data_IF_980450020316
#
_entry.id   IF_980450020316
#
_cell.length_a   1.000
_cell.length_b   1.000
_cell.length_c   1.000
_cell.angle_alpha   90.00
_cell.angle_beta   90.00
_cell.angle_gamma   90.00
#
_symmetry.space_group_name_H-M   'P 1'
#
loop_
_entity.id
_entity.type
_entity.pdbx_description
1 polymer ?
#
# COMPACT_ATOMS: atom_id res chain seq x y z
N UNK A 1 -25.68 -7.47 -8.61
CA UNK A 1 -26.18 -7.05 -7.44
C UNK A 1 -25.87 -7.62 -6.30
N UNK A 2 -24.53 -6.85 -5.91
CA UNK A 2 -24.83 -6.29 -4.05
C UNK A 2 -24.91 -6.55 -2.82
N UNK A 3 -23.89 -7.38 -2.79
CA UNK A 3 -23.19 -7.42 -0.97
C UNK A 3 -22.08 -7.46 -0.38
N UNK A 4 -21.28 -7.01 -0.70
CA UNK A 4 -20.99 -5.59 0.68
C UNK A 4 -20.05 -6.54 1.65
N UNK A 5 -19.31 -6.08 2.08
CA UNK A 5 -18.32 -6.18 3.47
C UNK A 5 -16.83 -5.99 3.22
N UNK A 6 -16.31 -5.63 3.78
CA UNK A 6 -16.20 -4.22 4.44
C UNK A 6 -14.83 -3.52 5.12
N UNK A 7 -14.59 -2.81 4.60
CA UNK A 7 -13.30 -1.46 5.02
C UNK A 7 -13.76 -0.48 4.02
N UNK A 8 -13.14 0.89 5.06
CA UNK A 8 -13.42 2.38 5.29
C UNK A 8 -12.38 2.92 4.59
N UNK A 9 -12.78 4.29 4.05
CA UNK A 9 -11.88 5.11 3.64
C UNK A 9 -11.11 6.18 4.55
N UNK A 10 -10.97 5.61 5.94
CA UNK A 10 -10.02 6.16 6.83
C UNK A 10 -8.07 5.09 6.46
N UNK A 11 -8.09 4.28 5.95
CA UNK A 11 -6.87 3.65 5.53
C UNK A 11 -6.66 4.32 4.70
N UNK A 12 -6.85 5.30 3.53
CA UNK A 12 -7.00 6.32 3.09
C UNK A 12 -6.45 7.84 3.03
N UNK A 13 -6.89 8.11 4.46
CA UNK A 13 -6.30 9.58 4.89
C UNK A 13 -5.31 9.43 5.82
N UNK A 14 -5.23 7.66 6.38
CA UNK A 14 -3.52 7.63 7.29
C UNK A 14 -2.78 7.34 5.44
N UNK A 15 -3.10 6.44 4.62
CA UNK A 15 -2.64 5.46 3.84
C UNK A 15 -2.21 6.91 2.96
N UNK A 16 -2.95 8.24 2.90
CA UNK A 16 -2.45 9.61 2.27
C UNK A 16 -1.53 10.21 2.88
N UNK A 17 -1.73 10.45 4.20
CA UNK A 17 -0.47 10.51 5.50
C UNK A 17 0.75 9.64 5.53
N UNK A 18 0.88 8.10 4.51
CA UNK A 18 1.74 7.12 4.30
C UNK A 18 1.81 6.97 2.80
N UNK A 19 1.56 7.48 2.01
CA UNK A 19 1.28 7.10 0.73
C UNK A 19 2.81 7.53 0.27
N UNK A 20 4.01 8.46 0.75
CA UNK A 20 4.98 8.25 0.72
C UNK A 20 6.03 6.55 0.51
N UNK A 21 5.28 5.51 1.68
CA UNK A 21 5.27 4.51 1.92
C UNK A 21 4.60 3.72 1.29
N UNK A 22 4.51 3.14 0.48
CA UNK A 22 3.48 1.76 0.00
C UNK A 22 2.40 1.04 1.14
N UNK A 23 1.19 1.23 0.49
CA UNK A 23 0.64 0.02 0.99
C UNK A 23 -0.38 -0.67 -0.15
N UNK A 24 0.45 -1.67 -0.76
CA UNK A 24 -0.42 -2.34 -1.70
C UNK A 24 -1.08 -3.86 -0.66
N UNK A 25 -2.42 -3.85 -0.57
CA UNK A 25 -2.83 -5.53 -0.66
C UNK A 25 -2.87 -6.25 0.63
N UNK A 26 -3.79 -6.94 1.26
CA UNK A 26 -3.11 -7.76 1.78
C UNK A 26 -3.89 -8.83 2.14
N UNK A 27 -3.44 -10.34 2.43
CA UNK A 27 -4.47 -11.40 2.68
C UNK A 27 -3.97 -11.96 4.08
N UNK A 28 -4.80 -12.69 4.82
CA UNK A 28 -4.59 -13.07 6.09
C UNK A 28 -4.40 -14.55 6.52
N UNK A 29 -3.30 -14.96 7.33
CA UNK A 29 -2.64 -16.16 7.44
C UNK A 29 -1.30 -16.23 8.52
N UNK A 30 -1.99 -16.64 9.90
CA UNK A 30 -0.62 -17.09 11.15
C UNK A 30 -0.07 -17.53 10.77
N UNK A 31 1.12 -17.57 10.97
CA UNK A 31 1.39 -18.15 12.87
C UNK A 31 2.29 -17.86 13.48
N UNK A 32 2.37 -18.02 15.00
CA UNK A 32 3.14 -17.84 15.95
C UNK A 32 4.61 -18.10 15.97
N UNK A 33 5.43 -17.19 16.59
CA UNK A 33 6.70 -17.42 16.64
C UNK A 33 7.06 -17.22 18.23
N UNK A 34 8.24 -17.83 18.80
CA UNK A 34 8.54 -18.08 20.18
C UNK A 34 9.87 -17.04 20.47
N UNK A 35 9.70 -16.40 21.66
CA UNK A 35 10.68 -15.22 21.76
C UNK A 35 12.23 -15.55 22.44
N UNK A 36 13.03 -15.45 21.71
CA UNK A 36 14.01 -15.09 22.97
C UNK A 36 15.41 -14.45 22.50
N UNK A 37 16.49 -13.41 23.12
CA UNK A 37 17.70 -12.95 22.83
C UNK A 37 17.60 -11.24 22.61
N UNK A 38 18.29 -11.38 24.12
CA UNK A 38 18.22 -9.90 24.47
C UNK A 38 19.66 -9.40 25.21
N UNK A 39 20.43 -8.58 24.64
CA UNK A 39 21.85 -8.58 24.76
C UNK A 39 22.01 -6.85 25.57
N UNK A 40 22.75 -6.53 26.33
CA UNK A 40 23.06 -4.94 27.08
C UNK A 40 24.21 -4.18 26.25
N UNK A 41 23.23 -2.86 26.37
CA UNK A 41 24.03 -1.49 26.50
C UNK A 41 25.56 -1.25 26.89
N UNK A 42 26.56 -0.03 27.05
CA UNK A 42 25.78 1.35 26.65
C UNK A 42 26.74 1.95 25.59
N UNK A 43 26.11 3.47 25.26
CA UNK A 43 26.85 4.71 25.50
C UNK A 43 25.99 5.97 25.55
N UNK A 44 26.23 7.06 26.31
CA UNK A 44 25.53 8.12 26.71
C UNK A 44 25.14 9.32 25.48
N UNK A 45 23.81 9.58 25.34
CA UNK A 45 23.54 10.79 24.81
C UNK A 45 22.50 11.62 25.47
N UNK A 46 22.50 12.84 25.90
CA UNK A 46 21.58 13.34 26.74
C UNK A 46 20.34 13.28 25.81
N UNK A 47 19.21 12.70 26.38
CA UNK A 47 17.83 12.18 26.74
C UNK A 47 17.12 13.23 26.72
N UNK A 48 16.74 13.95 25.45
CA UNK A 48 15.57 14.62 25.48
C UNK A 48 13.95 13.65 26.12
N UNK A 49 13.31 14.37 27.56
CA UNK A 49 12.55 13.40 28.51
C UNK A 49 12.13 12.86 26.99
N UNK A 50 11.61 11.28 27.11
CA UNK A 50 10.58 10.65 25.98
C UNK A 50 9.56 10.83 26.12
N UNK A 51 8.41 11.13 25.55
CA UNK A 51 7.11 10.95 26.05
C UNK A 51 6.40 9.67 26.93
N UNK A 52 5.53 9.90 27.83
CA UNK A 52 5.20 9.17 28.81
C UNK A 52 4.35 8.25 27.32
N UNK A 53 4.37 6.40 27.72
CA UNK A 53 3.78 5.90 27.23
C UNK A 53 2.26 5.50 26.98
N UNK A 54 1.72 6.15 26.15
CA UNK A 54 -0.20 6.31 25.70
C UNK A 54 -0.39 4.58 25.89
N UNK A 55 -0.82 4.84 27.00
CA UNK A 55 -1.88 3.46 27.52
C UNK A 55 -2.79 3.62 27.17
N UNK A 56 -3.71 4.16 26.08
CA UNK A 56 -5.13 4.07 25.35
C UNK A 56 -5.13 4.68 23.85
N UNK A 57 -4.91 3.48 22.86
CA UNK A 57 -5.28 3.46 21.61
C UNK A 57 -5.37 4.55 21.01
N UNK A 58 -6.99 4.51 21.68
CA UNK A 58 -7.63 5.06 20.76
C UNK A 58 -7.62 6.66 20.92
N UNK A 59 -7.08 7.29 22.38
CA UNK A 59 -6.67 8.52 22.34
C UNK A 59 -4.90 8.78 21.80
N UNK A 60 -4.38 7.83 21.70
CA UNK A 60 -2.70 8.37 20.86
C UNK A 60 -3.18 8.18 20.01
N UNK A 61 -4.37 7.48 19.06
CA UNK A 61 -5.15 7.88 17.84
C UNK A 61 -5.50 9.24 17.32
N UNK A 62 -6.08 9.05 18.44
CA UNK A 62 -6.61 10.65 18.03
C UNK A 62 -5.84 11.78 18.33
N UNK A 63 -4.93 11.94 18.86
CA UNK A 63 -3.99 12.51 19.23
C UNK A 63 -2.92 13.16 18.26
N UNK A 64 -3.00 12.33 17.12
CA UNK A 64 -2.18 12.43 15.66
C UNK A 64 -2.68 13.17 14.95
N UNK A 65 -4.32 12.55 15.23
CA UNK A 65 -5.40 13.38 14.26
C UNK A 65 -5.18 14.70 14.59
N UNK A 66 -5.77 15.37 15.85
CA UNK A 66 -5.48 16.33 16.41
C UNK A 66 -4.16 17.48 16.26
N UNK A 67 -2.97 17.07 16.07
CA UNK A 67 -1.41 17.27 15.80
C UNK A 67 -1.32 17.54 14.71
N UNK A 68 -2.43 16.81 13.55
CA UNK A 68 -2.26 16.98 12.00
C UNK A 68 -3.10 18.20 11.69
N UNK A 69 -4.14 18.64 12.50
CA UNK A 69 -5.47 19.47 12.23
C UNK A 69 -4.69 21.00 12.78
N UNK A 70 -3.86 20.74 13.72
CA UNK A 70 -3.25 22.00 14.40
C UNK A 70 -1.54 22.45 13.72
N UNK A 71 -1.08 21.18 12.78
CA UNK A 71 -0.05 21.72 11.90
C UNK A 71 1.08 21.16 12.36
N UNK A 72 0.81 20.11 13.89
CA UNK A 72 1.97 19.96 14.94
C UNK A 72 2.74 18.82 14.37
N UNK A 73 3.72 19.37 13.35
CA UNK A 73 4.41 17.86 12.75
C UNK A 73 5.47 17.07 13.34
N UNK A 74 5.92 18.13 14.60
CA UNK A 74 6.99 17.30 15.66
C UNK A 74 6.44 15.83 16.37
N UNK A 75 4.99 16.43 16.85
CA UNK A 75 4.32 15.79 17.02
C UNK A 75 3.76 14.27 16.86
N UNK A 76 3.31 14.90 15.17
CA UNK A 76 2.87 13.52 14.20
C UNK A 76 4.35 12.66 14.39
N UNK A 77 5.35 13.52 13.85
CA UNK A 77 6.50 12.74 14.04
C UNK A 77 6.90 12.35 15.25
N UNK A 78 6.86 12.43 16.55
CA UNK A 78 6.97 12.08 17.51
C UNK A 78 6.12 10.63 18.05
N UNK A 79 4.69 10.23 17.23
CA UNK A 79 3.76 9.26 17.31
C UNK A 79 4.62 8.16 16.60
N UNK A 80 5.26 8.09 15.47
CA UNK A 80 5.90 7.05 14.95
C UNK A 80 7.57 6.78 15.80
N UNK A 81 7.18 5.11 15.94
CA UNK A 81 8.68 4.82 17.13
C UNK A 81 9.60 5.26 17.05
N UNK A 82 10.81 5.13 17.61
CA UNK A 82 12.27 5.93 17.43
C UNK A 82 12.92 4.96 16.26
N UNK A 83 12.71 3.46 16.27
CA UNK A 83 13.28 2.81 15.08
C UNK A 83 12.60 3.31 13.72
N UNK A 84 11.28 3.13 13.50
CA UNK A 84 10.87 3.76 12.12
C UNK A 84 11.44 5.33 11.77
N UNK A 85 11.36 6.03 12.87
CA UNK A 85 12.14 7.41 11.89
C UNK A 85 13.61 7.25 11.77
N UNK A 86 14.31 6.64 12.34
CA UNK A 86 15.44 6.44 12.02
C UNK A 86 15.69 5.81 10.46
N UNK A 87 14.53 4.66 10.67
CA UNK A 87 14.41 3.61 9.22
C UNK A 87 14.02 5.01 7.74
N UNK A 88 13.27 5.83 8.30
CA UNK A 88 12.59 6.57 7.05
C UNK A 88 13.89 7.43 6.72
N UNK A 89 14.59 7.91 7.41
CA UNK A 89 15.83 9.04 7.67
C UNK A 89 16.98 8.35 6.64
N UNK A 90 16.67 7.24 6.94
CA UNK A 90 17.73 5.82 6.36
C UNK A 90 17.51 5.63 4.88
N UNK A 91 15.88 5.68 4.61
CA UNK A 91 15.57 5.45 3.32
C UNK A 91 15.78 6.51 2.48
N UNK A 92 15.50 7.92 3.15
CA UNK A 92 15.71 9.04 2.43
C UNK A 92 16.71 9.04 1.98
N UNK A 93 18.12 9.02 2.66
CA UNK A 93 19.18 9.39 2.44
C UNK A 93 20.04 8.08 1.55
N UNK A 94 19.30 6.78 1.48
CA UNK A 94 19.89 6.28 0.53
C UNK A 94 18.91 6.25 -1.01
N UNK A 95 17.50 6.88 -0.74
CA UNK A 95 16.70 6.80 -1.58
C UNK A 95 16.87 8.11 -2.62
N UNK A 96 17.58 9.26 -2.11
CA UNK A 96 17.26 10.47 -2.89
C UNK A 96 18.73 11.37 -2.33
N UNK A 97 19.27 10.97 -1.75
CA UNK A 97 20.90 11.91 -1.39
C UNK A 97 21.94 11.39 -2.69
N UNK A 98 22.13 10.16 -3.09
CA UNK A 98 22.91 9.85 -4.37
C UNK A 98 22.43 10.64 -5.71
N UNK A 99 21.19 11.05 -6.17
CA UNK A 99 20.46 11.04 -7.28
C UNK A 99 20.75 12.51 -7.44
N UNK A 100 20.86 13.35 -8.81
CA UNK A 100 20.54 14.45 -8.93
C UNK A 100 20.12 15.11 -8.47
N UNK A 101 20.40 16.02 -7.80
CA UNK A 101 19.26 17.56 -6.99
C UNK A 101 18.40 18.02 -8.26
N UNK A 102 18.98 18.19 -9.35
CA UNK A 102 18.16 18.95 -10.67
C UNK A 102 17.11 18.08 -11.04
N UNK A 103 17.56 16.61 -11.28
CA UNK A 103 16.59 15.32 -11.87
C UNK A 103 16.01 15.67 -10.83
N UNK A 104 15.95 15.31 -9.14
CA UNK A 104 14.97 15.06 -8.50
C UNK A 104 13.56 16.70 -7.93
N UNK A 105 14.41 17.70 -8.10
CA UNK A 105 13.55 18.78 -8.51
C UNK A 105 12.12 19.23 -9.67
N UNK A 106 13.46 18.74 -11.35
CA UNK A 106 12.70 18.32 -12.23
C UNK A 106 11.42 17.46 -12.10
N UNK A 107 11.34 16.20 -11.55
CA UNK A 107 10.45 15.39 -11.06
C UNK A 107 9.43 16.29 -10.46
N UNK A 108 9.90 16.84 -9.58
CA UNK A 108 8.88 17.49 -8.42
C UNK A 108 7.63 18.37 -8.97
N UNK A 109 9.10 19.35 -9.98
CA UNK A 109 8.05 20.25 -10.68
C UNK A 109 7.22 19.35 -11.50
N UNK A 110 7.22 18.28 -12.05
CA UNK A 110 6.19 18.16 -13.24
C UNK A 110 5.38 17.04 -12.25
N UNK A 111 5.29 16.77 -10.93
CA UNK A 111 5.04 16.30 -10.16
C UNK A 111 3.23 17.66 -10.05
N UNK A 112 4.26 18.55 -9.72
CA UNK A 112 3.01 20.29 -9.18
C UNK A 112 2.56 20.49 -10.66
N UNK A 113 3.16 20.33 -12.14
CA UNK A 113 2.26 20.54 -13.33
C UNK A 113 1.00 19.72 -13.13
N UNK A 114 1.63 18.56 -13.10
CA UNK A 114 -0.02 17.53 -13.11
C UNK A 114 -0.80 17.79 -12.52
N UNK A 115 -0.71 17.67 -11.06
CA UNK A 115 -1.55 17.71 -10.17
C UNK A 115 -2.14 19.20 -10.67
N UNK A 116 -1.79 20.45 -10.77
CA UNK A 116 -2.30 21.48 -11.23
C UNK A 116 -3.59 21.61 -12.23
N UNK A 117 -3.18 20.59 -13.70
CA UNK A 117 -3.48 20.11 -14.66
C UNK A 117 -5.18 19.38 -14.12
N UNK A 118 -4.53 18.30 -12.96
CA UNK A 118 -6.13 17.37 -12.98
C UNK A 118 -6.90 18.30 -11.80
N UNK A 119 -6.25 19.62 -11.34
CA UNK A 119 -7.67 20.43 -10.75
C UNK A 119 -8.55 21.13 -11.75
N UNK A 120 -7.35 21.70 -13.04
CA UNK A 120 -8.06 22.21 -13.82
C UNK A 120 -9.01 21.62 -14.83
N UNK A 121 -8.63 19.81 -14.63
CA UNK A 121 -10.19 18.86 -15.14
C UNK A 121 -10.74 18.05 -14.37
N UNK A 122 -10.90 19.12 -13.20
CA UNK A 122 -11.24 18.12 -11.75
C UNK A 122 -13.15 17.31 -12.76
N UNK A 123 -13.99 18.33 -13.77
CA UNK A 123 -15.06 17.62 -14.26
C UNK A 123 -14.68 16.32 -15.04
N UNK A 124 -13.55 16.14 -15.71
CA UNK A 124 -13.88 14.98 -16.06
C UNK A 124 -13.20 14.05 -15.51
N UNK A 125 -12.15 14.49 -14.58
CA UNK A 125 -11.98 13.17 -13.26
C UNK A 125 -12.75 12.88 -12.57
N UNK A 126 -14.01 13.86 -12.21
CA UNK A 126 -15.13 12.88 -11.39
C UNK A 126 -16.28 12.57 -12.28
N UNK A 127 -16.49 12.95 -13.20
CA UNK A 127 -17.59 12.62 -14.33
C UNK A 127 -16.65 10.63 -14.23
N UNK A 128 -14.94 10.80 -14.31
CA UNK A 128 -15.01 9.28 -14.82
C UNK A 128 -15.34 8.53 -13.54
N UNK A 129 -15.52 6.99 -14.08
CA UNK A 129 -15.92 5.84 -13.10
C UNK A 129 -14.72 5.33 -12.26
N UNK A 130 -13.48 5.81 -13.15
CA UNK A 130 -12.09 5.28 -12.52
C UNK A 130 -12.34 6.16 -11.49
N UNK A 131 -12.83 7.23 -10.47
CA UNK A 131 -12.67 7.48 -9.06
C UNK A 131 -13.43 6.12 -8.40
N UNK A 132 -14.22 4.81 -8.51
CA UNK A 132 -14.56 4.01 -7.94
C UNK A 132 -13.73 2.76 -7.79
N UNK A 133 -12.70 3.19 -8.42
CA UNK A 133 -11.01 2.32 -8.15
C UNK A 133 -10.65 2.23 -6.94
N UNK A 134 -10.96 3.29 -6.66
CA UNK A 134 -10.68 4.20 -4.40
C UNK A 134 -11.31 3.51 -4.02
N UNK A 135 -12.49 2.60 -4.38
CA UNK A 135 -13.26 1.48 -3.89
C UNK A 135 -14.44 2.34 -2.99
N UNK A 136 -13.76 1.65 -1.44
CA UNK A 136 -14.80 2.40 0.12
C UNK A 136 -14.27 3.77 0.00
N UNK A 137 -12.97 4.18 -0.54
CA UNK A 137 -12.67 5.90 -0.11
C UNK A 137 -12.90 6.63 -1.30
N UNK A 138 -13.83 6.01 -2.54
CA UNK A 138 -14.29 6.68 -3.59
C UNK A 138 -15.44 7.99 -3.24
N UNK A 139 -16.12 8.20 -2.61
CA UNK A 139 -16.92 9.23 -1.80
C UNK A 139 -15.94 10.44 -1.63
N UNK A 140 -15.07 10.00 -0.53
CA UNK A 140 -13.95 10.77 0.20
C UNK A 140 -13.29 11.39 -0.85
N UNK A 141 -12.41 10.71 -2.10
CA UNK A 141 -11.50 11.09 -2.92
C UNK A 141 -12.49 11.97 -3.66
N UNK A 142 -14.14 11.73 -3.80
CA UNK A 142 -15.18 12.92 -4.77
C UNK A 142 -14.81 14.40 -4.45
N UNK A 143 -15.44 14.29 -2.55
CA UNK A 143 -15.34 15.57 -2.30
C UNK A 143 -14.32 16.51 -2.02
N UNK A 144 -13.27 15.38 -1.79
CA UNK A 144 -12.17 16.13 -1.64
C UNK A 144 -10.71 16.38 -2.59
N UNK A 145 -11.30 15.82 -3.81
CA UNK A 145 -10.48 15.72 -5.23
C UNK A 145 -9.35 16.68 -5.24
N UNK A 146 -9.75 18.06 -5.68
CA UNK A 146 -8.91 19.42 -5.40
C UNK A 146 -8.13 19.66 -4.40
N UNK A 147 -7.79 18.87 -3.03
CA UNK A 147 -7.57 19.49 -2.12
C UNK A 147 -6.23 18.34 -1.84
N UNK A 148 -6.60 16.89 -2.09
CA UNK A 148 -5.99 16.25 -2.72
C UNK A 148 -4.92 16.53 -3.49
N UNK A 149 -4.81 16.86 -4.95
CA UNK A 149 -4.23 17.74 -5.32
C UNK A 149 -3.33 18.82 -5.27
N UNK A 150 -4.08 19.13 -4.32
CA UNK A 150 -3.41 20.29 -3.47
C UNK A 150 -2.25 20.28 -2.22
N UNK A 151 -2.56 19.21 -1.68
CA UNK A 151 -1.66 18.36 -0.89
C UNK A 151 -0.31 17.99 -1.57
N UNK A 152 -0.69 16.84 -2.78
CA UNK A 152 0.22 16.45 -3.64
C UNK A 152 1.47 17.64 -4.12
N UNK A 153 0.49 18.68 -4.18
CA UNK A 153 1.61 19.57 -5.35
C UNK A 153 2.19 20.77 -4.11
N UNK A 154 1.90 20.28 -2.62
CA UNK A 154 2.35 21.01 -1.63
C UNK A 154 3.39 20.35 -1.50
N UNK A 155 3.54 19.22 -0.94
CA UNK A 155 4.28 17.94 -1.03
C UNK A 155 5.48 17.97 -1.78
N UNK A 156 5.40 17.46 -3.19
CA UNK A 156 6.06 17.91 -4.05
C UNK A 156 6.90 19.28 -4.09
N UNK A 157 6.60 20.29 -3.58
CA UNK A 157 7.27 21.98 -3.29
C UNK A 157 8.34 21.66 -2.11
N UNK A 158 8.63 20.32 -1.65
CA UNK A 158 8.97 20.40 -0.08
C UNK A 158 10.58 20.23 -0.72
N UNK A 159 11.36 21.34 -0.25
CA UNK A 159 12.89 21.88 -0.38
C UNK A 159 13.57 20.70 -0.58
N UNK A 160 13.07 19.62 0.33
CA UNK A 160 14.35 18.67 0.17
C UNK A 160 14.22 17.44 -1.24
N UNK A 161 13.55 17.91 -1.79
CA UNK A 161 13.59 17.16 -3.51
C UNK A 161 14.97 17.63 -4.25
N UNK A 162 15.44 19.17 -3.90
CA UNK A 162 15.95 19.82 -4.11
C UNK A 162 17.38 20.35 -3.39
N UNK A 163 17.37 19.67 -2.32
CA UNK A 163 18.44 20.00 -1.27
C UNK A 163 19.66 18.60 -1.69
N UNK A 164 21.13 19.88 -1.34
CA UNK A 164 22.41 18.37 -1.52
C UNK A 164 22.15 18.37 0.44
N UNK A 165 22.00 18.96 0.47
CA UNK A 165 22.12 19.18 2.11
C UNK A 165 20.64 17.23 3.02
N UNK A 166 21.18 16.32 3.07
CA UNK A 166 20.54 15.32 4.07
C UNK A 166 18.82 15.83 3.92
N UNK A 167 18.13 15.08 2.76
CA UNK A 167 16.47 15.36 3.22
C UNK A 167 16.20 14.33 4.47
N UNK A 168 15.81 15.12 5.08
CA UNK A 168 15.36 14.43 6.61
C UNK A 168 14.01 14.10 6.61
N UNK A 169 13.54 12.96 7.29
CA UNK A 169 11.81 12.69 7.68
C UNK A 169 11.39 13.77 8.49
N UNK A 170 11.95 15.04 9.21
CA UNK A 170 11.09 15.66 10.22
C UNK A 170 10.61 16.67 9.07
N UNK A 171 11.38 17.05 7.76
CA UNK A 171 11.03 18.01 7.40
C UNK A 171 10.45 17.08 5.99
N UNK A 172 9.92 16.48 5.84
CA UNK A 172 9.15 15.53 4.48
C UNK A 172 7.83 15.70 5.59
N UNK A 173 7.88 14.96 6.94
CA UNK A 173 6.35 15.01 7.32
C UNK A 173 5.91 16.28 7.48
N UNK A 174 6.57 17.58 7.84
CA UNK A 174 6.45 19.09 8.23
C UNK A 174 5.94 19.26 7.44
N UNK A 175 6.42 19.12 6.41
CA UNK A 175 5.88 19.70 4.74
C UNK A 175 4.35 19.35 4.58
N UNK A 176 4.38 17.65 4.77
CA UNK A 176 3.28 17.33 4.47
C UNK A 176 1.81 17.60 5.69
N UNK A 177 2.18 17.36 6.98
CA UNK A 177 1.36 17.93 8.15
C UNK A 177 1.13 19.21 7.78
N UNK A 178 1.53 20.28 7.39
CA UNK A 178 1.61 21.89 6.54
C UNK A 178 0.54 21.42 5.50
N UNK A 179 0.75 21.14 4.52
CA UNK A 179 -0.18 20.65 3.11
C UNK A 179 -1.56 20.55 3.71
N UNK A 180 -1.62 19.49 4.62
CA UNK A 180 -3.22 18.99 4.94
C UNK A 180 -3.52 19.81 5.73
N UNK A 181 -3.40 20.73 6.91
CA UNK A 181 -3.72 21.49 7.78
C UNK A 181 -4.39 23.10 7.46
N UNK A 182 -3.69 23.20 6.06
CA UNK A 182 -4.16 24.26 5.15
C UNK A 182 -5.30 24.09 4.38
N UNK A 183 -6.00 22.97 4.35
CA UNK A 183 -6.97 22.41 3.50
C UNK A 183 -8.06 21.81 4.24
N UNK A 184 -9.17 23.30 3.99
CA UNK A 184 -10.52 22.87 4.65
C UNK A 184 -11.47 22.23 4.83
N UNK A 185 -11.40 21.35 3.64
CA UNK A 185 -12.04 19.93 3.33
C UNK A 185 -11.45 19.33 4.07
N UNK A 186 -10.25 19.16 4.56
CA UNK A 186 -9.53 17.65 4.79
C UNK A 186 -9.57 17.71 6.32
N UNK A 187 -9.48 19.30 6.90
CA UNK A 187 -9.48 19.29 8.05
C UNK A 187 -11.08 19.29 8.53
N UNK A 188 -12.22 19.47 7.51
CA UNK A 188 -13.27 19.08 8.40
C UNK A 188 -13.83 18.00 7.99
N UNK A 189 -13.18 17.25 7.48
CA UNK A 189 -12.71 15.14 7.47
C UNK A 189 -12.53 14.84 8.55
N UNK A 190 -11.33 15.14 9.02
CA UNK A 190 -10.26 15.00 10.17
C UNK A 190 -11.37 15.23 10.88
N UNK A 191 -11.97 16.44 11.62
CA UNK A 191 -12.52 16.69 12.69
C UNK A 191 -13.58 15.88 12.96
N UNK A 192 -14.34 15.27 12.03
CA UNK A 192 -15.35 14.08 11.73
C UNK A 192 -14.83 12.36 12.54
N UNK A 193 -13.34 12.40 12.66
CA UNK A 193 -12.86 11.12 12.77
C UNK A 193 -12.60 10.68 14.50
N UNK A 194 -13.67 10.07 14.77
CA UNK A 194 -13.23 9.21 16.28
C UNK A 194 -12.88 8.32 16.70
N UNK A 195 -12.12 7.91 17.39
CA UNK A 195 -11.56 6.72 17.79
C UNK A 195 -12.30 6.41 19.36
N UNK A 196 -12.62 4.85 19.42
CA UNK A 196 -12.96 4.18 20.60
C UNK A 196 -12.32 2.81 20.80
N UNK A 197 -12.09 2.80 21.50
CA UNK A 197 -11.19 1.24 22.05
C UNK A 197 -12.73 0.08 21.95
N UNK A 198 -12.56 -0.87 21.61
CA UNK A 198 -13.00 -2.34 21.38
C UNK A 198 -13.15 -3.55 22.61
N UNK A 199 -11.67 -4.01 22.47
CA UNK A 199 -11.50 -4.81 22.87
C UNK A 199 -9.80 -5.21 22.04
N UNK A 200 -8.93 -5.79 24.07
CA UNK A 200 -7.75 -6.22 23.38
C UNK A 200 -7.24 -6.13 24.75
N UNK A 201 -5.52 -5.90 24.66
CA UNK A 201 -4.65 -6.27 25.74
C UNK A 201 -3.98 -5.10 25.75
N UNK A 202 -2.52 -4.90 26.07
CA UNK A 202 -1.64 -4.07 25.93
C UNK A 202 -0.69 -3.49 25.01
N UNK A 203 -0.60 -4.87 24.50
CA UNK A 203 0.19 -4.94 22.84
C UNK A 203 -0.51 -5.16 22.06
N UNK A 204 -1.78 -5.14 21.83
CA UNK A 204 -2.86 -5.36 20.63
C UNK A 204 -3.91 -5.02 20.87
N UNK A 205 -4.73 -3.97 20.08
CA UNK A 205 -6.04 -3.49 20.70
C UNK A 205 -6.62 -3.44 19.25
N UNK A 206 -7.98 -3.92 19.53
CA UNK A 206 -8.65 -3.71 18.19
C UNK A 206 -9.51 -1.61 18.57
N UNK A 207 -9.29 -0.87 17.78
CA UNK A 207 -10.19 0.37 17.56
C UNK A 207 -11.30 0.60 16.75
N UNK A 208 -12.24 1.22 17.17
CA UNK A 208 -13.09 1.17 16.22
C UNK A 208 -13.17 2.90 15.93
N UNK A 209 -13.23 3.05 14.48
CA UNK A 209 -13.40 4.68 13.92
C UNK A 209 -14.33 4.93 13.59
N UNK A 210 -15.14 6.27 13.59
CA UNK A 210 -16.45 6.64 13.30
C UNK A 210 -15.75 8.07 12.76
N UNK A 211 -16.38 8.00 11.44
CA UNK A 211 -15.95 9.36 10.10
C UNK A 211 -17.83 10.02 10.65
N UNK A 212 -18.16 10.98 11.00
CA UNK A 212 -19.69 11.64 10.79
C UNK A 212 -20.42 11.01 11.91
N UNK A 213 -21.65 11.03 11.71
CA UNK A 213 -22.77 11.09 11.91
C UNK A 213 -23.64 9.45 11.47
N UNK A 214 -22.81 8.00 10.53
CA UNK A 214 -22.66 7.19 10.10
C UNK A 214 -22.64 6.19 11.15
N UNK A 215 -23.91 5.46 10.96
CA UNK A 215 -24.24 4.35 11.94
C UNK A 215 -23.51 3.12 11.48
N UNK A 216 -22.23 2.92 12.24
CA UNK A 216 -21.41 1.83 12.15
C UNK A 216 -20.13 2.48 12.07
N UNK A 217 -19.50 2.27 12.72
CA UNK A 217 -17.63 2.42 12.56
C UNK A 217 -16.86 1.51 12.16
N UNK A 218 -15.45 1.45 11.85
CA UNK A 218 -14.94 0.61 11.67
C UNK A 218 -13.76 0.30 12.21
N UNK A 219 -13.76 -1.17 12.62
CA UNK A 219 -12.41 -1.62 13.77
C UNK A 219 -11.36 -2.27 13.00
N UNK A 220 -10.59 -1.50 12.99
CA UNK A 220 -8.78 -2.31 13.09
C UNK A 220 -8.54 -2.26 13.86
N UNK A 221 -7.60 -3.04 13.95
CA UNK A 221 -6.34 -3.67 14.65
C UNK A 221 -5.17 -2.71 14.78
N UNK A 222 -4.49 -2.50 16.26
CA UNK A 222 -3.25 -1.33 16.69
C UNK A 222 -2.60 -2.33 17.30
N UNK A 223 -1.08 -1.90 17.08
CA UNK A 223 -0.27 -2.65 17.85
C UNK A 223 0.79 -1.78 18.27
N UNK A 224 1.41 -1.91 19.77
CA UNK A 224 2.12 -1.27 20.22
C UNK A 224 3.68 -1.60 20.12
N UNK A 225 4.32 -0.30 19.55
CA UNK A 225 5.68 -0.70 19.19
C UNK A 225 6.55 0.18 19.40
N UNK A 226 7.20 -0.04 20.53
CA UNK A 226 8.41 0.93 21.18
C UNK A 226 7.68 1.87 22.14
N UNK A 227 6.43 1.05 22.55
CA UNK A 227 5.42 2.63 23.38
C UNK A 227 4.69 3.14 22.52
N UNK A 228 4.93 3.28 21.02
CA UNK A 228 3.31 3.67 20.32
C UNK A 228 2.82 3.16 19.49
N UNK A 229 1.21 3.60 19.64
CA UNK A 229 0.12 2.77 18.75
C UNK A 229 0.27 2.94 17.37
N UNK A 230 -0.13 1.82 16.35
CA UNK A 230 0.77 1.84 14.75
C UNK A 230 -0.86 1.01 14.47
N UNK A 231 -1.54 1.45 13.63
CA UNK A 231 -1.92 0.44 12.78
C UNK A 231 -0.94 -1.30 12.52
N UNK A 232 -1.90 -1.98 12.80
CA UNK A 232 -1.01 -3.39 12.67
C UNK A 232 -0.62 -3.66 11.36
N UNK A 233 -1.43 -3.40 10.07
CA UNK A 233 -0.94 -3.36 9.05
C UNK A 233 1.16 -2.78 8.53
N UNK A 234 1.10 -1.39 9.22
CA UNK A 234 2.16 -0.42 9.41
C UNK A 234 3.14 -1.23 10.52
N UNK A 235 2.36 -1.80 11.70
CA UNK A 235 3.65 -2.82 13.08
C UNK A 235 4.52 -3.37 11.97
N UNK A 236 3.36 -4.75 11.29
CA UNK A 236 3.89 -5.97 10.74
C UNK A 236 4.35 -5.85 9.93
N UNK A 237 4.27 -4.88 8.97
CA UNK A 237 4.99 -5.05 7.23
C UNK A 237 5.83 -3.90 7.24
N UNK A 238 6.41 -2.84 8.22
CA UNK A 238 7.44 -2.13 8.19
C UNK A 238 8.99 -2.63 7.77
N UNK A 239 9.17 -3.94 8.59
CA UNK A 239 10.48 -4.34 8.20
C UNK A 239 10.38 -5.24 7.07
N UNK A 240 9.39 -6.12 6.16
CA UNK A 240 9.47 -6.31 5.58
C UNK A 240 9.32 -5.40 4.26
N UNK A 241 8.64 -4.39 4.41
CA UNK A 241 8.63 -2.97 3.10
C UNK A 241 10.45 -2.57 3.18
N UNK A 242 10.98 -2.46 4.22
CA UNK A 242 12.42 -2.29 4.15
C UNK A 242 13.02 -3.03 3.40
N UNK A 243 12.91 -4.44 3.74
CA UNK A 243 13.95 -5.39 2.90
C UNK A 243 13.06 -5.16 1.61
N UNK A 244 12.00 -4.99 1.01
CA UNK A 244 11.65 -5.00 -0.20
C UNK A 244 12.34 -3.63 -1.08
N UNK A 245 12.44 -2.64 -0.27
CA UNK A 245 13.66 -1.62 -0.48
C UNK A 245 14.44 -2.02 -0.67
N UNK A 246 14.69 -2.89 -1.97
CA UNK A 246 16.72 -3.56 -2.42
C UNK A 246 17.63 -2.43 -1.48
N UNK A 247 18.51 -2.51 -0.61
CA UNK A 247 19.12 -0.95 -0.07
C UNK A 247 20.22 -1.05 -1.01
N UNK A 248 21.00 -2.08 -1.21
CA UNK A 248 21.44 -2.32 -2.42
C UNK A 248 21.60 -1.92 -4.00
N UNK A 249 20.49 -2.32 -4.65
CA UNK A 249 19.76 -1.42 -5.57
C UNK A 249 19.35 -0.09 -5.33
N UNK A 250 19.44 1.00 -4.69
CA UNK A 250 18.97 1.69 -3.99
C UNK A 250 20.53 2.79 -3.62
N UNK A 251 21.30 1.97 -3.19
CA UNK A 251 23.34 2.37 -3.06
C UNK A 251 24.03 2.13 -4.27
N UNK A 252 23.63 1.26 -5.21
CA UNK A 252 24.68 0.67 -6.42
C UNK A 252 24.15 0.80 -8.13
N UNK A 253 23.29 1.59 -7.83
CA UNK A 253 22.43 1.83 -9.41
C UNK A 253 22.06 2.89 -10.07
N UNK A 254 22.86 3.97 -9.17
CA UNK A 254 21.86 5.65 -9.08
C UNK A 254 22.31 5.92 -10.47
N UNK A 255 23.14 5.38 -11.97
CA UNK A 255 23.11 6.02 -13.17
C UNK A 255 21.72 5.56 -13.55
N UNK A 256 21.42 4.33 -13.75
CA UNK A 256 20.27 3.76 -14.05
C UNK A 256 19.36 4.16 -13.57
N UNK A 257 18.87 4.39 -11.97
CA UNK A 257 18.35 5.18 -11.15
C UNK A 257 17.42 6.51 -11.75
N UNK A 258 18.64 7.26 -12.31
CA UNK A 258 18.90 8.61 -12.62
C UNK A 258 18.35 9.12 -13.89
N UNK A 259 18.62 7.76 -14.56
CA UNK A 259 18.33 7.96 -16.33
C UNK A 259 16.34 6.97 -16.02
N UNK A 260 15.86 6.47 -14.93
CA UNK A 260 14.74 6.04 -15.15
C UNK A 260 13.89 7.54 -14.24
N UNK A 261 14.36 8.36 -13.54
CA UNK A 261 13.81 9.21 -13.00
C UNK A 261 13.63 9.89 -14.19
N UNK A 262 14.59 10.76 -14.73
CA UNK A 262 14.59 11.40 -15.88
C UNK A 262 13.49 11.17 -17.15
N UNK A 263 13.54 9.99 -17.51
CA UNK A 263 12.52 8.92 -18.37
C UNK A 263 10.80 9.26 -17.69
N UNK A 264 10.83 8.89 -16.71
CA UNK A 264 9.49 8.79 -15.80
C UNK A 264 9.09 10.55 -15.50
N UNK A 265 10.05 11.44 -15.55
CA UNK A 265 9.84 13.27 -15.18
C UNK A 265 9.07 13.27 -16.45
N UNK A 266 9.43 12.89 -18.04
CA UNK A 266 9.37 13.23 -19.13
C UNK A 266 7.90 12.74 -19.72
N UNK A 267 7.60 11.29 -18.76
CA UNK A 267 6.32 10.69 -18.97
C UNK A 267 5.41 11.51 -18.46
N UNK A 268 5.34 11.89 -16.98
CA UNK A 268 4.76 12.61 -16.40
C UNK A 268 4.33 13.85 -17.31
N UNK A 269 5.82 14.65 -17.38
CA UNK A 269 5.03 16.08 -18.50
C UNK A 269 4.61 15.87 -19.70
N UNK A 270 4.46 14.93 -20.66
CA UNK A 270 3.76 14.94 -21.91
C UNK A 270 2.01 14.25 -21.44
N UNK A 271 2.24 13.47 -20.39
CA UNK A 271 0.84 12.89 -19.75
C UNK A 271 -0.27 14.16 -19.46
N UNK A 272 0.60 15.19 -18.67
CA UNK A 272 0.25 16.56 -17.84
C UNK A 272 -0.44 17.75 -19.59
N UNK A 273 0.74 17.53 -20.55
CA UNK A 273 0.13 18.25 -21.54
C UNK A 273 -0.93 17.88 -22.16
N UNK A 274 -0.83 16.31 -22.38
CA UNK A 274 -1.74 15.56 -22.98
C UNK A 274 -3.09 15.91 -22.51
N UNK A 275 -3.87 16.30 -20.77
CA UNK A 275 -4.65 15.90 -20.51
C UNK A 275 -4.73 17.99 -20.35
N UNK A 276 -3.87 18.50 -20.25
CA UNK A 276 -4.13 19.83 -20.33
C UNK A 276 -4.78 20.73 -22.02
N UNK A 277 -4.74 19.37 -22.64
CA UNK A 277 -5.56 19.90 -24.02
C UNK A 277 -6.90 18.67 -24.42
N UNK A 278 -7.21 18.23 -23.17
CA UNK A 278 -8.50 17.08 -23.20
C UNK A 278 -9.79 18.35 -23.38
N UNK A 279 -10.82 18.13 -24.11
CA UNK A 279 -11.55 18.75 -23.73
C UNK A 279 -13.15 18.14 -23.86
N UNK A 280 -12.78 16.66 -24.22
CA UNK A 280 -14.25 15.78 -23.97
C UNK A 280 -13.78 14.63 -22.83
N UNK A 281 -15.14 14.01 -22.50
CA UNK A 281 -15.04 13.01 -21.30
C UNK A 281 -14.24 11.74 -21.90
N UNK A 282 -14.79 11.46 -23.58
CA UNK A 282 -13.99 10.26 -24.12
C UNK A 282 -12.09 10.58 -24.37
N UNK A 283 -12.27 11.84 -24.72
CA UNK A 283 -10.75 11.76 -24.61
C UNK A 283 -10.05 11.87 -23.94
N UNK A 284 -10.64 12.24 -22.14
CA UNK A 284 -9.67 12.07 -21.11
C UNK A 284 -9.85 10.53 -20.91
N UNK A 285 -10.78 9.50 -20.57
CA UNK A 285 -11.08 8.11 -20.69
C UNK A 285 -9.92 7.79 -21.36
N UNK A 286 -9.77 7.87 -22.96
CA UNK A 286 -8.26 7.29 -23.84
C UNK A 286 -7.76 7.46 -23.40
N UNK A 287 -7.18 8.99 -22.86
CA UNK A 287 -5.62 9.06 -22.09
C UNK A 287 -5.63 8.78 -20.82
N UNK A 288 -6.25 8.02 -20.31
CA UNK A 288 -6.77 7.43 -18.49
C UNK A 288 -6.08 6.36 -19.12
N UNK A 289 -6.36 5.57 -19.24
CA UNK A 289 -6.35 4.39 -20.08
C UNK A 289 -5.05 4.12 -20.48
N UNK A 290 -5.06 4.63 -21.27
CA UNK A 290 -3.25 4.92 -22.03
C UNK A 290 -2.21 5.31 -20.84
N UNK A 291 -2.61 5.93 -19.72
CA UNK A 291 -1.62 6.60 -18.61
C UNK A 291 -1.23 4.90 -17.69
N UNK A 292 -2.62 4.80 -17.49
CA UNK A 292 -2.83 3.79 -16.81
C UNK A 292 -1.32 2.11 -17.10
N UNK A 293 -1.85 1.87 -18.72
CA UNK A 293 -1.38 1.06 -19.39
C UNK A 293 -0.01 1.44 -19.18
N UNK A 294 0.48 2.25 -19.20
CA UNK A 294 2.18 3.06 -19.11
C UNK A 294 2.60 2.81 -17.72
N UNK A 295 1.79 2.89 -17.03
CA UNK A 295 2.04 2.91 -15.29
C UNK A 295 2.34 1.28 -15.03
N UNK A 296 1.43 0.64 -15.40
CA UNK A 296 1.83 -0.96 -15.95
C UNK A 296 3.24 -1.46 -16.00
N UNK A 297 3.15 -1.13 -17.35
CA UNK A 297 4.36 -1.46 -17.75
C UNK A 297 5.37 -1.05 -17.18
N UNK A 298 5.85 0.43 -16.68
CA UNK A 298 7.07 0.63 -15.91
C UNK A 298 6.76 0.22 -14.48
N UNK A 299 6.08 0.04 -14.00
CA UNK A 299 5.50 -1.07 -12.79
C UNK A 299 5.92 -2.46 -13.05
N UNK A 300 5.76 -2.84 -13.95
CA UNK A 300 6.84 -4.59 -14.60
C UNK A 300 8.03 -4.18 -15.51
N UNK A 301 8.64 -3.15 -14.91
CA UNK A 301 9.81 -2.72 -15.62
C UNK A 301 10.85 -2.50 -14.03
N UNK A 302 9.89 -2.16 -12.84
CA UNK A 302 10.89 -1.44 -11.98
C UNK A 302 10.53 -2.71 -11.28
N UNK A 303 9.57 -3.76 -10.88
CA UNK A 303 10.05 -5.18 -10.34
C UNK A 303 10.99 -5.74 -11.42
N UNK A 304 12.04 -6.40 -10.79
CA UNK A 304 12.68 -6.72 -12.34
C UNK A 304 12.29 -8.48 -12.61
N UNK A 305 11.23 -8.04 -14.11
CA UNK A 305 10.47 -8.94 -14.17
C UNK A 305 9.95 -9.71 -13.47
N UNK A 306 8.61 -10.28 -14.02
CA UNK A 306 7.61 -11.58 -13.12
C UNK A 306 9.00 -12.74 -13.61
N UNK A 307 9.21 -13.26 -12.60
CA UNK A 307 10.56 -14.41 -12.52
C UNK A 307 9.84 -15.68 -13.69
N UNK A 308 10.47 -15.43 -14.83
CA UNK A 308 10.19 -16.32 -15.57
C UNK A 308 10.02 -18.27 -14.46
N UNK A 309 8.68 -18.40 -15.03
CA UNK A 309 8.59 -19.21 -14.13
C UNK A 309 9.05 -20.42 -14.70
N UNK A 310 9.76 -21.18 -14.58
CA UNK A 310 9.88 -22.58 -15.12
C UNK A 310 9.22 -23.44 -15.23
N UNK A 311 8.71 -24.59 -16.13
CA UNK A 311 7.74 -24.92 -16.45
C UNK A 311 7.61 -26.20 -14.89
N UNK A 312 8.78 -26.79 -14.35
CA UNK A 312 8.82 -27.25 -13.33
C UNK A 312 8.60 -26.70 -11.83
N UNK A 313 8.28 -25.52 -11.51
CA UNK A 313 7.89 -24.76 -10.46
C UNK A 313 5.97 -24.17 -10.47
N UNK A 314 5.79 -24.83 -11.71
CA UNK A 314 3.93 -25.54 -11.36
C UNK A 314 3.77 -26.78 -10.65
N UNK A 315 2.31 -26.77 -9.77
CA UNK A 315 1.24 -27.96 -9.67
C UNK A 315 0.28 -27.96 -10.39
N UNK A 316 -0.34 -28.92 -10.73
CA UNK A 316 -1.68 -29.04 -11.20
C UNK A 316 -2.23 -29.69 -10.00
N UNK A 317 -3.79 -28.48 -10.18
CA UNK A 317 -4.88 -28.75 -8.83
C UNK A 317 -5.99 -29.34 -9.56
N UNK A 318 -6.20 -30.26 -9.62
CA UNK A 318 -7.50 -31.41 -10.34
C UNK A 318 -8.06 -31.08 -9.35
N UNK A 319 -9.54 -30.51 -9.47
CA UNK A 319 -10.97 -30.09 -8.39
C UNK A 319 -12.09 -31.18 -8.88
N UNK A 320 -12.37 -31.80 -8.41
CA UNK A 320 -13.17 -32.59 -8.86
C UNK A 320 -14.59 -32.18 -8.88
N UNK A 321 -15.82 -32.56 -9.61
CA UNK A 321 -17.09 -32.21 -9.82
C UNK A 321 -17.22 -31.10 -10.42
N UNK A 322 -18.61 -30.73 -10.59
CA UNK A 322 -18.78 -29.08 -11.88
C UNK A 322 -18.85 -28.04 -10.52
N UNK A 323 -17.84 -27.50 -10.80
CA UNK A 323 -17.82 -25.68 -9.93
C UNK A 323 -18.93 -24.72 -10.99
N UNK A 324 -19.84 -23.91 -10.37
CA UNK A 324 -20.17 -22.58 -10.98
C UNK A 324 -18.90 -22.15 -11.09
N UNK A 325 -18.97 -20.71 -12.46
CA UNK A 325 -18.09 -19.91 -12.50
C UNK A 325 -17.45 -19.20 -11.63
N UNK A 326 -18.32 -18.85 -10.99
CA UNK A 326 -18.10 -18.20 -9.24
C UNK A 326 -17.31 -18.60 -8.73
N UNK A 327 -17.46 -19.81 -8.42
CA UNK A 327 -16.86 -20.83 -7.78
C UNK A 327 -14.84 -20.91 -8.18
N UNK A 328 -14.87 -21.11 -9.64
CA UNK A 328 -14.13 -21.73 -10.46
C UNK A 328 -12.91 -20.32 -10.29
N UNK A 329 -13.58 -19.11 -10.36
CA UNK A 329 -12.71 -17.80 -10.51
C UNK A 329 -12.31 -17.38 -8.94
N UNK A 330 -13.10 -17.79 -7.91
CA UNK A 330 -12.40 -17.76 -6.45
C UNK A 330 -12.16 -18.40 -6.12
N UNK A 331 -11.53 -19.81 -6.63
CA UNK A 331 -10.43 -20.99 -6.88
C UNK A 331 -9.27 -20.47 -7.19
N UNK A 332 -8.89 -20.20 -8.60
CA UNK A 332 -8.22 -19.91 -9.33
C UNK A 332 -7.62 -18.66 -8.53
N UNK A 333 -8.29 -17.39 -7.87
CA UNK A 333 -7.55 -16.70 -7.27
C UNK A 333 -6.83 -16.97 -6.02
N UNK A 334 -7.45 -17.78 -5.37
CA UNK A 334 -7.48 -18.53 -3.48
C UNK A 334 -5.80 -19.28 -3.96
N UNK A 335 -5.56 -20.03 -5.36
CA UNK A 335 -4.89 -20.77 -5.63
C UNK A 335 -3.70 -20.03 -6.08
N UNK A 336 -3.30 -18.85 -6.20
CA UNK A 336 -2.36 -18.11 -7.24
C UNK A 336 -1.85 -17.40 -5.99
N UNK A 337 -2.69 -16.98 -5.11
CA UNK A 337 -2.02 -16.21 -3.67
C UNK A 337 -1.52 -16.90 -2.58
N UNK A 338 -1.75 -18.43 -2.45
CA UNK A 338 -1.29 -19.38 -1.67
C UNK A 338 0.21 -20.19 -2.21
N UNK A 339 0.68 -19.59 -3.47
CA UNK A 339 1.17 -20.37 -4.42
C UNK A 339 2.71 -20.11 -3.08
N UNK A 340 3.90 -20.18 -3.60
CA UNK A 340 5.23 -20.17 -2.49
C UNK A 340 5.33 -18.22 -2.61
N UNK A 341 5.85 -17.96 -3.53
CA UNK A 341 5.61 -16.40 -4.48
C UNK A 341 4.55 -15.65 -4.38
N UNK A 342 3.26 -15.26 -3.55
CA UNK A 342 2.02 -14.85 -4.14
C UNK A 342 2.42 -13.58 -5.12
N UNK A 343 3.40 -12.59 -4.92
CA UNK A 343 3.67 -11.86 -5.85
C UNK A 343 3.82 -11.80 -6.84
N UNK A 344 4.31 -13.13 -7.61
CA UNK A 344 4.13 -13.90 -8.92
C UNK A 344 3.47 -15.00 -8.95
N UNK A 345 2.30 -14.92 -8.21
CA UNK A 345 1.82 -16.31 -8.42
C UNK A 345 0.53 -16.31 -9.36
N UNK A 346 0.60 -17.20 -10.05
CA UNK A 346 -0.06 -17.06 -11.97
C UNK A 346 -0.96 -18.80 -11.16
N UNK A 347 -2.14 -18.35 -11.82
CA UNK A 347 -2.84 -19.93 -11.97
C UNK A 347 -3.99 -19.34 -12.90
N UNK A 348 -3.75 -20.35 -14.09
CA UNK A 348 -4.60 -20.71 -15.37
C UNK A 348 -5.19 -22.33 -15.35
N UNK A 349 -6.58 -21.39 -15.47
CA UNK A 349 -7.67 -22.92 -15.57
C UNK A 349 -7.70 -23.69 -16.75
N UNK A 350 -8.73 -25.07 -16.85
CA UNK A 350 -9.02 -25.34 -17.92
C UNK A 350 -9.95 -26.12 -17.53
N UNK A 351 -11.48 -25.73 -18.36
CA UNK A 351 -12.12 -26.77 -17.97
C UNK A 351 -12.11 -28.02 -18.95
N UNK A 352 -11.61 -29.22 -18.97
CA UNK A 352 -11.59 -30.09 -20.00
C UNK A 352 -13.22 -30.15 -20.00
N UNK A 353 -14.09 -29.78 -21.14
CA UNK A 353 -14.94 -29.93 -21.74
C UNK A 353 -15.98 -31.21 -21.57
N UNK A 354 -15.38 -32.26 -21.21
CA UNK A 354 -15.89 -34.11 -21.49
C UNK A 354 -15.55 -34.76 -19.98
N UNK A 355 -15.36 -33.74 -18.94
CA UNK A 355 -15.24 -34.78 -17.40
C UNK A 355 -16.04 -33.97 -16.44
N UNK A 356 -16.04 -32.47 -16.55
CA UNK A 356 -16.81 -31.81 -15.22
C UNK A 356 -15.79 -31.29 -14.45
N UNK A 357 -14.57 -31.84 -14.17
CA UNK A 357 -13.67 -31.24 -13.65
C UNK A 357 -12.81 -30.02 -13.90
N UNK A 358 -12.02 -29.71 -13.19
CA UNK A 358 -11.36 -28.41 -13.10
C UNK A 358 -9.97 -28.28 -12.92
N UNK A 359 -9.35 -28.48 -13.97
CA UNK A 359 -7.54 -28.41 -13.98
C UNK A 359 -6.86 -26.83 -13.56
N UNK A 360 -6.43 -27.00 -12.40
CA UNK A 360 -5.53 -25.61 -12.62
C UNK A 360 -4.33 -26.02 -12.46
N UNK A 361 -3.40 -25.31 -13.13
CA UNK A 361 -2.12 -24.79 -13.46
C UNK A 361 -1.75 -23.53 -12.44
N UNK A 362 -1.17 -24.38 -11.49
CA UNK A 362 -0.56 -22.91 -10.46
C UNK A 362 1.30 -22.86 -9.95
N UNK A 363 1.86 -21.99 -10.08
CA UNK A 363 3.30 -21.78 -9.73
C UNK A 363 3.35 -20.56 -9.16
N UNK A 364 4.39 -19.56 -8.39
CA UNK A 364 5.24 -20.99 -8.14
C UNK A 364 5.05 -21.94 -7.01
N UNK A 365 5.43 -23.01 -7.34
CA UNK A 365 5.50 -24.63 -5.99
C UNK A 365 6.43 -24.70 -6.07
N UNK A 366 7.45 -24.88 -5.09
CA UNK A 366 8.39 -25.55 -4.79
C UNK A 366 8.11 -26.94 -3.61
N UNK A 367 7.26 -26.57 -2.87
CA UNK A 367 6.84 -27.96 -1.85
C UNK A 367 5.84 -28.12 -2.07
N UNK A 368 5.05 -29.28 -2.87
CA UNK A 368 3.90 -29.92 -3.08
C UNK A 368 3.02 -30.24 -2.16
N UNK A 369 3.43 -31.06 -1.21
CA UNK A 369 2.77 -31.35 -0.14
C UNK A 369 2.17 -30.60 1.22
N UNK A 370 3.71 -29.13 0.99
CA UNK A 370 3.09 -28.23 1.73
C UNK A 370 2.60 -26.89 1.97
N UNK A 371 2.32 -27.22 0.03
CA UNK A 371 1.04 -26.39 -0.62
C UNK A 371 -0.46 -26.86 -0.38
N UNK A 372 -0.13 -28.15 -0.52
CA UNK A 372 -1.36 -29.00 -0.55
C UNK A 372 -2.21 -28.94 0.92
N UNK A 373 -1.18 -28.96 2.15
CA UNK A 373 -1.84 -28.40 3.46
C UNK A 373 -2.23 -27.15 3.41
N UNK A 374 -1.63 -26.15 2.36
CA UNK A 374 -2.29 -24.75 3.29
C UNK A 374 -3.62 -24.29 2.14
N UNK A 375 -3.88 -24.90 1.10
CA UNK A 375 -5.23 -24.78 0.39
C UNK A 375 -6.55 -24.61 0.80
N UNK A 376 -7.10 -23.39 0.39
CA UNK A 376 -8.29 -22.79 1.00
C UNK A 376 -9.10 -23.63 0.62
N UNK A 377 -10.73 -23.49 0.87
CA UNK A 377 -11.89 -24.26 0.42
C UNK A 377 -11.62 -25.19 -0.32
N UNK A 378 -10.35 -25.82 -0.36
CA UNK A 378 -10.60 -27.72 -1.17
C UNK A 378 -10.42 -28.53 0.08
N UNK A 379 -10.70 -29.90 -0.05
CA UNK A 379 -10.61 -30.99 0.48
C UNK A 379 -9.77 -31.56 -0.01
N UNK A 380 -8.45 -31.90 -0.44
CA UNK A 380 -7.25 -32.31 -0.68
C UNK A 380 -7.59 -34.13 -0.75
N UNK A 381 -7.64 -34.87 -1.37
CA UNK A 381 -7.99 -36.34 -1.63
C UNK A 381 -6.78 -37.21 -1.70
N UNK A 382 -5.93 -36.68 -2.77
CA UNK A 382 -4.40 -36.83 -3.23
C UNK A 382 -3.76 -36.04 -3.37
N UNK A 383 -1.88 -36.38 -3.34
CA UNK A 383 -1.59 -35.51 -3.32
C UNK A 383 -0.01 -36.10 -4.08
N UNK A 384 0.27 -36.17 -5.30
CA UNK A 384 1.63 -37.04 -5.88
C UNK A 384 2.50 -35.86 -6.04
N UNK A 385 3.34 -35.96 -5.41
CA UNK A 385 4.48 -35.20 -5.08
C UNK A 385 5.61 -35.61 -6.68
N UNK A 386 5.50 -36.31 -7.20
CA UNK A 386 6.79 -36.91 -8.31
C UNK A 386 5.83 -36.09 -9.63
N UNK A 387 4.44 -36.21 -9.50
CA UNK A 387 3.97 -35.63 -10.90
C UNK A 387 3.47 -34.05 -10.80
N UNK A 388 4.18 -33.58 -9.68
CA UNK A 388 3.35 -32.02 -8.99
C UNK A 388 2.03 -32.30 -9.16
N UNK A 389 1.01 -33.14 -8.78
CA UNK A 389 -0.40 -33.06 -8.75
C UNK A 389 -0.64 -32.98 -7.65
N UNK A 390 -2.21 -32.36 -7.49
CA UNK A 390 -2.55 -32.20 -6.21
C UNK A 390 -4.43 -32.89 -6.51
N UNK A 391 -4.95 -33.52 -6.28
CA UNK A 391 -6.24 -33.92 -6.39
C UNK A 391 -7.44 -34.22 -4.99
N UNK A 392 -8.57 -32.60 -5.66
CA UNK A 392 -8.97 -32.47 -4.49
C UNK A 392 -10.62 -32.11 -4.78
N UNK A 393 -11.27 -32.06 -3.74
CA UNK A 393 -12.60 -31.73 -3.85
C UNK A 393 -12.79 -30.41 -3.50
N UNK A 394 -14.35 -29.45 -3.73
CA UNK A 394 -14.64 -28.18 -3.22
C UNK A 394 -14.61 -28.66 -1.71
N UNK A 395 -14.55 -28.06 -0.79
CA UNK A 395 -14.70 -28.36 1.03
C UNK A 395 -16.56 -27.59 0.81
N UNK A 396 -17.51 -29.02 1.66
CA UNK A 396 -18.72 -28.38 1.66
C UNK A 396 -18.42 -26.71 2.40
N UNK A 397 -19.45 -26.08 2.81
CA UNK A 397 -19.36 -24.93 3.07
C UNK A 397 -19.74 -25.08 5.00
#
# INVERSE_FOLDING_TARGET
MLACRRQPAFCTIVAALFLVIGCQRSREGEPQIDAAGQQDNPAAATVTPDPQPDDDAAAALQKVIDDVETGEADAVLMALPPSYREDLDRVLALGLRPLDPQARRAMAEAVVDLAQTLIEKESLVLASDRIELAGPAAPFVRDNFAALCRVVAAVARWPGWSSVENPDAASLIAATVRAVSIEPSLIDALQKVRFRNVEGSDENRRVLVHTGDEKGGVEFAVERIEGRWLPERVARRWSATLDDLDTDRLSSHIAQREAELRELTSRIRDISQSLAAVETQDEFNTLADRAATLLLATAAQAKSAPRSLKADEFATVVVLGELSEEQKDRLVWDLASHSDDPSNGIADAVDPRDQGDLVISVGPVSDIEAFAKRLPGVQVERVDAKAKKITARLAAP
#
